data_IF_178587446978
#
_entry.id   IF_178587446978
#
_cell.length_a   1.000
_cell.length_b   1.000
_cell.length_c   1.000
_cell.angle_alpha   90.00
_cell.angle_beta   90.00
_cell.angle_gamma   90.00
#
_symmetry.space_group_name_H-M   'P 1'
#
loop_
_entity.id
_entity.type
_entity.pdbx_description
1 polymer ?
#
# COMPACT_ATOMS: atom_id res chain seq x y z
N UNK A 1 -5.93 -3.42 -20.95
CA UNK A 1 -6.93 -2.85 -19.73
C UNK A 1 -7.33 -4.32 -19.05
N UNK A 2 -7.17 -4.96 -17.92
CA UNK A 2 -7.75 -5.99 -17.24
C UNK A 2 -9.37 -6.27 -17.40
N UNK A 3 -9.57 -7.51 -17.13
CA UNK A 3 -11.01 -7.56 -17.07
C UNK A 3 -11.39 -7.68 -15.38
N UNK A 4 -13.12 -7.20 -15.36
CA UNK A 4 -13.46 -6.71 -14.01
C UNK A 4 -13.34 -7.53 -13.25
N UNK A 5 -13.58 -9.10 -13.47
CA UNK A 5 -13.37 -10.10 -12.57
C UNK A 5 -12.39 -10.44 -12.44
N UNK A 6 -11.11 -9.78 -12.94
CA UNK A 6 -9.90 -9.77 -12.49
C UNK A 6 -9.68 -8.79 -10.75
N UNK A 7 -10.36 -7.76 -10.78
CA UNK A 7 -10.70 -6.57 -9.58
C UNK A 7 -11.49 -7.11 -8.63
N UNK A 8 -12.93 -7.88 -9.18
CA UNK A 8 -13.42 -8.77 -7.84
C UNK A 8 -12.93 -9.98 -7.05
N UNK A 9 -11.93 -10.87 -8.34
CA UNK A 9 -11.51 -11.63 -7.61
C UNK A 9 -10.78 -11.15 -6.41
N UNK A 10 -10.08 -10.24 -6.26
CA UNK A 10 -8.77 -9.19 -5.39
C UNK A 10 -9.53 -8.87 -3.97
N UNK A 11 -11.59 -8.47 -4.36
CA UNK A 11 -11.79 -8.39 -3.18
C UNK A 11 -13.04 -9.06 -2.87
N UNK A 12 -12.95 -10.46 -2.77
CA UNK A 12 -13.58 -11.72 -2.31
C UNK A 12 -13.38 -11.24 -0.41
N UNK A 13 -14.53 -11.47 -0.23
CA UNK A 13 -14.42 -10.83 1.04
C UNK A 13 -13.91 -12.23 1.91
N UNK A 14 -13.74 -12.33 3.04
CA UNK A 14 -13.39 -13.45 3.89
C UNK A 14 -12.11 -12.97 5.44
N UNK A 15 -12.21 -13.64 6.67
CA UNK A 15 -10.90 -13.40 7.18
C UNK A 15 -9.81 -13.76 7.16
N UNK A 16 -9.72 -14.85 5.92
CA UNK A 16 -8.44 -15.30 5.32
C UNK A 16 -7.82 -14.58 3.98
N UNK A 17 -8.52 -13.88 3.93
CA UNK A 17 -8.23 -12.97 2.47
C UNK A 17 -7.12 -13.07 2.25
N UNK A 18 -6.76 -13.39 0.90
CA UNK A 18 -5.16 -12.98 0.49
C UNK A 18 -5.31 -11.38 0.00
N UNK A 19 -5.51 -10.73 -0.08
CA UNK A 19 -6.04 -9.75 -0.63
C UNK A 19 -7.17 -8.28 0.72
N UNK A 20 -6.82 -7.35 0.57
CA UNK A 20 -7.86 -6.42 0.97
C UNK A 20 -8.03 -5.00 0.41
N UNK A 21 -8.90 -4.12 -0.04
CA UNK A 21 -8.33 -3.05 -0.73
C UNK A 21 -9.74 -1.88 0.19
N UNK A 22 -8.76 -0.86 0.38
CA UNK A 22 -9.55 0.21 1.14
C UNK A 22 -10.02 1.34 0.63
N UNK A 23 -10.97 2.03 0.76
CA UNK A 23 -11.64 3.72 0.27
C UNK A 23 -11.55 4.58 0.99
N UNK A 24 -11.12 5.52 0.42
CA UNK A 24 -11.55 6.86 1.52
C UNK A 24 -12.47 7.32 0.28
N UNK A 25 -13.53 7.86 1.33
CA UNK A 25 -14.72 8.46 1.01
C UNK A 25 -15.08 10.08 1.22
N UNK A 26 -15.48 10.83 0.21
CA UNK A 26 -15.70 11.93 0.65
C UNK A 26 -17.72 12.06 0.35
N UNK A 27 -18.62 11.84 1.41
CA UNK A 27 -19.48 11.44 1.46
C UNK A 27 -20.15 10.22 0.34
N UNK A 28 -20.42 10.07 -1.03
CA UNK A 28 -20.55 8.82 -1.54
C UNK A 28 -19.48 8.95 -2.52
N UNK A 29 -18.71 9.77 -2.32
CA UNK A 29 -17.64 9.80 -3.86
C UNK A 29 -16.64 9.53 -3.16
N UNK A 30 -15.98 8.45 -3.92
CA UNK A 30 -14.62 7.78 -3.89
C UNK A 30 -13.39 8.57 -3.95
N UNK A 31 -12.89 9.02 -3.24
CA UNK A 31 -11.51 9.97 -3.49
C UNK A 31 -10.16 9.52 -3.32
N UNK A 32 -10.11 8.00 -2.86
CA UNK A 32 -8.89 7.57 -3.15
C UNK A 32 -8.92 6.02 -1.73
N UNK A 33 -8.26 5.08 -2.82
CA UNK A 33 -7.71 3.80 -2.42
C UNK A 33 -6.39 2.87 -1.82
N UNK A 34 -6.82 2.49 -1.74
CA UNK A 34 -5.23 1.34 -1.19
C UNK A 34 -5.38 0.26 -1.13
N UNK A 35 -4.51 -0.92 -1.09
CA UNK A 35 -4.54 -1.93 -1.39
C UNK A 35 -3.33 -2.77 -0.03
N UNK A 36 -3.92 -3.52 0.80
CA UNK A 36 -3.12 -4.53 1.49
C UNK A 36 -3.04 -6.50 0.76
N UNK A 37 -1.93 -6.70 0.68
CA UNK A 37 -1.91 -7.91 0.20
C UNK A 37 -1.22 -8.77 1.21
N UNK A 38 -1.39 -10.13 1.99
CA UNK A 38 -0.63 -10.87 2.75
C UNK A 38 -0.39 -12.18 1.75
N UNK A 39 1.51 -12.42 2.58
CA UNK A 39 2.08 -13.33 2.12
C UNK A 39 1.65 -15.11 2.53
N UNK A 40 1.47 -15.45 1.71
CA UNK A 40 1.06 -17.27 1.43
C UNK A 40 2.14 -18.45 2.15
N UNK A 41 3.35 -18.00 1.73
CA UNK A 41 4.51 -18.81 2.18
C UNK A 41 4.85 -18.62 3.41
N UNK A 42 4.93 -19.87 4.08
CA UNK A 42 5.20 -20.06 6.40
C UNK A 42 6.40 -19.39 6.28
N UNK A 43 7.52 -18.84 5.63
CA UNK A 43 8.63 -18.03 5.25
C UNK A 43 8.90 -16.71 5.61
N UNK A 44 7.49 -16.29 4.76
CA UNK A 44 7.42 -15.41 4.48
C UNK A 44 5.77 -14.91 5.15
N UNK A 45 4.92 -15.21 5.77
CA UNK A 45 3.55 -14.89 5.81
C UNK A 45 3.99 -13.53 7.30
N UNK A 46 5.32 -13.19 7.77
CA UNK A 46 5.41 -12.25 8.47
C UNK A 46 5.30 -10.49 8.14
N UNK A 47 4.98 -11.34 7.03
CA UNK A 47 5.21 -9.94 5.73
C UNK A 47 3.79 -9.60 4.74
N UNK A 48 3.45 -8.57 4.81
CA UNK A 48 2.34 -7.72 4.00
C UNK A 48 2.93 -6.79 3.56
N UNK A 49 2.32 -6.46 2.27
CA UNK A 49 2.64 -5.41 1.44
C UNK A 49 1.37 -4.48 0.79
N UNK A 50 1.91 -3.16 1.31
CA UNK A 50 0.68 -2.36 0.64
C UNK A 50 0.88 -1.85 -0.37
N UNK A 51 -0.40 -1.64 -1.72
CA UNK A 51 -0.16 -1.76 -3.48
C UNK A 51 -1.34 -0.40 -3.43
N UNK A 52 -1.36 -0.69 -4.76
CA UNK A 52 -2.12 0.39 -5.29
C UNK A 52 -2.53 1.67 -5.08
N UNK A 53 -1.51 1.90 -4.06
CA UNK A 53 -2.16 3.62 -3.11
C UNK A 53 -2.54 4.74 -4.52
N UNK A 54 -3.70 5.17 -4.28
CA UNK A 54 -3.90 6.59 -4.69
C UNK A 54 -4.77 7.34 -4.37
N UNK A 55 -4.79 8.88 -4.24
CA UNK A 55 -5.77 9.47 -4.27
C UNK A 55 -5.59 11.13 -5.08
N UNK A 56 -6.94 11.23 -5.51
CA UNK A 56 -7.79 11.73 -5.93
C UNK A 56 -6.62 13.29 -5.49
N UNK A 57 -5.96 14.45 -6.97
CA UNK A 57 -5.83 15.80 -6.33
C UNK A 57 -6.26 16.23 -5.78
N UNK A 58 -7.72 16.93 -6.23
CA UNK A 58 -8.44 17.23 -4.95
C UNK A 58 -8.73 16.80 -3.70
N UNK A 59 -8.05 16.03 -3.22
CA UNK A 59 -8.78 15.53 -1.88
C UNK A 59 -7.00 15.06 -1.07
N UNK A 60 -6.13 15.42 -2.00
CA UNK A 60 -4.71 15.44 -1.16
C UNK A 60 -4.29 16.40 -0.35
N UNK A 61 -3.38 16.80 0.52
CA UNK A 61 -3.29 17.36 1.88
C UNK A 61 -4.56 17.59 2.58
N UNK A 62 -5.51 16.67 2.48
CA UNK A 62 -6.81 16.69 2.90
C UNK A 62 -6.81 15.34 3.97
N UNK A 63 -5.42 14.73 4.17
CA UNK A 63 -5.26 13.92 4.96
C UNK A 63 -5.79 12.64 4.82
N UNK A 64 -6.82 12.24 3.47
CA UNK A 64 -7.12 11.38 2.91
C UNK A 64 -6.05 9.88 2.66
N UNK A 65 -4.78 10.21 2.58
CA UNK A 65 -3.78 9.22 1.91
C UNK A 65 -3.11 9.16 2.89
N UNK A 66 -3.01 9.63 4.27
CA UNK A 66 -2.78 9.18 5.81
C UNK A 66 -3.93 8.83 6.53
N UNK A 67 -5.17 8.89 6.20
CA UNK A 67 -6.24 7.65 6.97
C UNK A 67 -6.34 6.57 5.93
N UNK A 68 -6.44 6.37 5.03
CA UNK A 68 -5.93 5.24 4.31
C UNK A 68 -4.06 4.18 4.80
N UNK A 69 -3.11 4.83 4.70
CA UNK A 69 -2.14 4.38 5.02
C UNK A 69 -2.29 3.85 6.12
N UNK A 70 -2.91 4.32 7.25
CA UNK A 70 -3.43 4.10 8.92
C UNK A 70 -4.18 2.71 8.85
N UNK A 71 -5.29 2.45 7.68
CA UNK A 71 -6.05 1.79 7.80
C UNK A 71 -5.85 0.49 7.20
N UNK A 72 -4.63 0.45 6.35
CA UNK A 72 -3.67 -0.61 5.74
C UNK A 72 -3.16 -1.08 7.24
N UNK A 73 -2.14 -0.07 7.57
CA UNK A 73 -1.23 -0.82 9.17
C UNK A 73 -2.23 -1.40 9.88
N UNK A 74 -3.36 -0.90 10.57
CA UNK A 74 -4.21 -1.33 11.38
C UNK A 74 -5.02 -2.97 10.87
N UNK A 75 -5.41 -3.05 9.45
CA UNK A 75 -5.76 -4.43 9.36
C UNK A 75 -4.71 -5.58 9.18
N UNK A 76 -3.04 -4.51 9.07
CA UNK A 76 -1.96 -5.61 8.65
C UNK A 76 -1.76 -6.26 10.09
N UNK A 77 -1.61 -4.93 11.39
CA UNK A 77 -1.93 -5.80 12.27
C UNK A 77 -2.66 -7.06 13.22
N UNK A 78 -3.90 -6.33 12.81
CA UNK A 78 -4.97 -7.35 12.99
C UNK A 78 -5.10 -9.35 12.51
N UNK A 79 -3.85 -8.98 11.47
CA UNK A 79 -3.95 -10.03 11.00
C UNK A 79 -2.71 -10.87 11.88
N UNK A 80 -3.34 -12.31 12.46
CA UNK A 80 -2.20 -12.95 13.61
C UNK A 80 -1.13 -13.39 12.76
N UNK A 81 0.33 -13.07 13.21
CA UNK A 81 1.70 -13.35 12.62
C UNK A 81 2.49 -12.42 11.77
N UNK A 82 2.03 -11.03 11.33
CA UNK A 82 2.23 -9.91 10.32
C UNK A 82 3.11 -9.27 11.42
N UNK A 83 4.22 -8.91 11.08
CA UNK A 83 5.31 -8.03 11.69
C UNK A 83 5.57 -7.00 10.81
N UNK A 84 5.48 -7.14 9.43
CA UNK A 84 6.64 -6.24 8.76
C UNK A 84 5.51 -5.73 7.76
N UNK A 85 5.11 -4.63 7.18
CA UNK A 85 4.73 -3.86 6.09
C UNK A 85 5.35 -3.32 5.09
N UNK A 86 5.56 -3.97 3.71
CA UNK A 86 6.30 -3.31 3.04
C UNK A 86 5.45 -2.74 1.72
N UNK A 87 6.38 -1.61 1.12
CA UNK A 87 5.52 -1.14 -0.03
C UNK A 87 6.79 -0.67 -1.29
N UNK A 88 6.51 -0.20 -2.09
CA UNK A 88 7.65 0.14 -3.38
C UNK A 88 6.89 1.35 -3.97
N UNK A 89 7.56 2.56 -4.27
CA UNK A 89 7.06 4.16 -4.61
C UNK A 89 7.81 4.27 -5.90
N UNK A 90 7.15 4.54 -6.93
CA UNK A 90 8.36 5.20 -8.11
C UNK A 90 9.39 6.04 -7.35
N UNK A 91 10.71 6.06 -7.90
CA UNK A 91 11.79 7.02 -7.47
C UNK A 91 11.42 8.26 -8.53
N UNK A 92 11.54 9.56 -7.66
CA UNK A 92 11.29 10.91 -7.93
C UNK A 92 9.37 11.31 -7.13
N UNK A 93 8.83 10.36 -6.57
CA UNK A 93 7.44 10.37 -5.78
C UNK A 93 7.52 10.82 -4.56
N UNK A 94 8.14 12.07 -4.64
CA UNK A 94 8.65 12.91 -3.30
C UNK A 94 7.27 13.16 -2.21
N UNK A 95 6.01 13.45 -2.70
CA UNK A 95 5.13 13.53 -1.76
C UNK A 95 4.60 12.16 -1.35
N UNK A 96 4.68 10.98 -1.87
CA UNK A 96 4.22 9.73 -1.65
C UNK A 96 5.57 9.03 -0.75
N UNK A 97 6.47 9.16 -0.72
CA UNK A 97 7.64 9.12 0.43
C UNK A 97 7.49 9.88 1.38
N UNK A 98 7.70 10.86 1.55
CA UNK A 98 6.71 11.79 2.90
C UNK A 98 5.83 11.72 3.87
N UNK A 99 4.78 10.90 2.64
CA UNK A 99 3.40 10.47 3.05
C UNK A 99 3.97 9.28 4.44
N UNK A 100 4.47 8.26 3.28
CA UNK A 100 5.14 6.89 3.96
C UNK A 100 5.82 7.06 5.44
N UNK A 101 6.73 8.31 5.12
CA UNK A 101 7.96 8.53 6.32
C UNK A 101 6.79 8.92 7.63
N UNK A 102 6.25 9.94 7.33
CA UNK A 102 4.95 9.85 8.39
C UNK A 102 4.52 9.22 9.12
N UNK A 103 4.28 8.34 8.27
CA UNK A 103 3.36 6.94 9.01
C UNK A 103 4.31 5.85 8.96
N UNK A 104 5.73 6.04 9.83
CA UNK A 104 6.66 5.31 10.36
C UNK A 104 7.38 4.46 9.36
N UNK A 105 7.67 4.25 7.78
CA UNK A 105 8.13 4.07 7.28
C UNK A 105 9.31 4.50 6.92
N UNK A 106 10.49 3.54 6.77
CA UNK A 106 12.26 3.76 6.10
C UNK A 106 12.41 2.85 4.68
N UNK A 107 13.01 3.73 4.78
CA UNK A 107 13.68 2.91 2.78
C UNK A 107 14.78 2.21 3.00
N UNK A 108 14.81 1.13 2.43
CA UNK A 108 15.48 0.35 2.67
C UNK A 108 16.75 -0.47 1.58
N UNK A 109 16.02 0.44 0.30
CA UNK A 109 16.74 -0.18 -1.45
C UNK A 109 16.34 0.73 -2.19
N UNK A 110 16.44 0.63 -3.29
CA UNK A 110 16.53 0.83 -4.66
C UNK A 110 16.51 0.40 -5.81
N UNK A 111 15.19 -0.41 -6.42
CA UNK A 111 15.36 -1.56 -7.46
C UNK A 111 15.79 -0.60 -8.64
N UNK A 112 16.83 -0.35 -9.54
CA UNK A 112 17.00 0.26 -10.66
C UNK A 112 16.04 0.07 -11.88
N UNK A 113 15.55 0.39 -12.44
CA UNK A 113 14.92 0.36 -13.83
C UNK A 113 13.68 -0.31 -13.72
N UNK A 114 13.01 -0.36 -12.80
CA UNK A 114 11.90 -1.36 -11.71
C UNK A 114 10.30 -1.32 -12.77
N UNK A 115 10.44 0.19 -13.39
CA UNK A 115 9.04 0.51 -14.28
C UNK A 115 9.86 1.62 -15.58
N UNK A 116 9.27 1.02 -16.84
CA UNK A 116 9.14 1.20 -17.90
C UNK A 116 7.96 1.62 -18.20
N UNK A 117 7.82 2.98 -18.75
CA UNK A 117 6.49 4.28 -18.81
C UNK A 117 7.44 5.27 -19.92
N UNK A 118 6.48 4.76 -21.12
CA UNK A 118 6.89 5.80 -22.33
C UNK A 118 7.80 5.62 -22.93
N UNK A 119 9.05 4.62 -22.70
CA UNK A 119 9.93 4.05 -23.39
C UNK A 119 11.54 5.21 -22.05
N UNK A 120 10.85 5.27 -21.01
CA UNK A 120 12.08 5.93 -20.07
C UNK A 120 12.04 4.52 -18.91
N UNK A 121 12.83 4.79 -18.56
CA UNK A 121 13.07 3.85 -17.19
C UNK A 121 13.22 4.29 -15.65
N UNK A 122 12.64 4.30 -14.21
CA UNK A 122 12.04 4.78 -13.23
C UNK A 122 12.41 3.70 -12.09
N UNK A 123 13.71 4.33 -11.38
CA UNK A 123 13.46 3.15 -10.11
C UNK A 123 12.76 2.92 -9.32
N UNK A 124 12.29 2.15 -8.44
CA UNK A 124 11.60 2.06 -7.12
C UNK A 124 11.82 1.76 -5.53
N UNK A 125 11.61 2.75 -4.81
CA UNK A 125 12.05 2.78 -3.83
C UNK A 125 11.15 1.79 -2.69
N UNK A 126 11.91 1.05 -2.57
CA UNK A 126 11.41 0.33 -1.47
C UNK A 126 11.30 0.61 0.26
N UNK A 127 10.09 0.62 0.63
CA UNK A 127 10.27 0.94 1.95
C UNK A 127 9.84 -0.32 3.00
N UNK A 128 9.45 0.07 4.24
CA UNK A 128 9.06 -1.02 5.14
C UNK A 128 8.64 -0.27 6.62
N UNK A 129 7.69 -0.98 7.26
CA UNK A 129 7.46 -0.38 8.54
C UNK A 129 7.51 -1.57 9.62
N UNK A 130 7.66 -1.71 10.85
CA UNK A 130 7.86 -2.59 11.81
C UNK A 130 6.40 -2.37 12.34
N UNK A 131 5.53 -2.92 12.59
CA UNK A 131 4.25 -2.93 12.85
C UNK A 131 3.90 -2.86 14.69
N UNK A 132 5.05 -3.48 14.98
CA UNK A 132 4.74 -4.17 16.19
C UNK A 132 5.99 -3.51 17.31
N UNK A 133 6.45 -2.26 16.54
CA UNK A 133 6.47 -1.43 17.46
C UNK A 133 6.05 -0.07 17.41
N UNK A 134 5.27 0.76 18.89
CA UNK A 134 4.36 1.72 18.82
C UNK A 134 5.19 2.60 18.16
N UNK A 135 4.45 3.48 17.61
CA UNK A 135 4.80 4.72 16.79
C UNK A 135 4.77 5.67 18.08
#
# INVERSE_FOLDING_TARGET
>A
RLPLSWWEARMQPGDDASEMVFGAFDGERLVGVAGLSFEAREKLRHKAHLFGMFVHAEARQAGAGRQLVRAVQDAARARPGVRVLQLTVTEGNVPAVTLYERCGFVAFGVEPMAVCSGGLFFGKVHMWCDLGKKA
#
